data_IF_218878176680
#
_entry.id   IF_218878176680
#
_cell.length_a   1.000
_cell.length_b   1.000
_cell.length_c   1.000
_cell.angle_alpha   90.00
_cell.angle_beta   90.00
_cell.angle_gamma   90.00
#
_symmetry.space_group_name_H-M   'P 1'
#
loop_
_entity.id
_entity.type
_entity.pdbx_description
1 polymer ?
#
# COMPACT_ATOMS: atom_id res chain seq x y z
N UNK A 1 -10.96 8.50 9.07
CA UNK A 1 -9.57 8.07 7.86
C UNK A 1 -9.21 7.69 6.57
N UNK A 2 -8.04 8.29 6.28
CA UNK A 2 -7.85 8.03 4.53
C UNK A 2 -7.12 6.44 3.76
N UNK A 3 -7.36 5.99 2.99
CA UNK A 3 -6.95 5.03 2.37
C UNK A 3 -6.81 5.41 1.11
N UNK A 4 -5.10 5.88 0.60
CA UNK A 4 -5.06 6.23 -0.77
C UNK A 4 -4.08 5.03 -1.02
N UNK A 5 -3.71 5.02 -2.67
CA UNK A 5 -2.58 4.68 -3.29
C UNK A 5 -2.33 5.42 -4.22
N UNK A 6 -0.77 5.03 -4.65
CA UNK A 6 -0.42 5.92 -6.10
C UNK A 6 0.73 4.57 -6.48
N UNK A 7 0.24 4.73 -8.09
CA UNK A 7 1.01 3.22 -9.01
C UNK A 7 2.21 4.39 -9.25
N UNK A 8 3.06 4.26 -9.67
CA UNK A 8 4.48 4.40 -10.06
C UNK A 8 5.10 3.45 -11.37
N UNK A 9 5.41 4.34 -12.67
CA UNK A 9 6.26 3.06 -13.46
C UNK A 9 7.67 3.28 -12.87
N UNK A 10 8.54 2.54 -14.28
CA UNK A 10 10.34 2.19 -13.65
C UNK A 10 10.69 3.58 -13.32
N UNK A 11 10.08 4.61 -14.00
CA UNK A 11 10.66 5.73 -14.05
C UNK A 11 10.03 7.08 -12.99
N UNK A 12 9.53 6.23 -12.14
CA UNK A 12 8.69 7.04 -11.34
C UNK A 12 7.38 7.58 -11.63
N UNK A 13 7.28 7.62 -13.01
CA UNK A 13 6.17 8.82 -13.08
C UNK A 13 4.64 7.81 -12.49
N UNK A 14 3.66 9.02 -12.05
CA UNK A 14 2.35 8.45 -11.72
C UNK A 14 1.57 7.62 -12.94
N UNK A 15 1.31 6.46 -12.71
CA UNK A 15 0.12 5.68 -14.08
C UNK A 15 -1.06 5.89 -13.25
N UNK A 16 -1.09 5.62 -12.16
CA UNK A 16 -2.59 5.74 -11.61
C UNK A 16 -2.51 5.81 -9.71
N UNK A 17 -3.86 6.70 -9.64
CA UNK A 17 -3.82 7.07 -8.19
C UNK A 17 -5.47 6.99 -7.59
N UNK A 18 -5.74 6.70 -5.91
CA UNK A 18 -7.00 6.68 -5.65
C UNK A 18 -6.31 7.24 -4.19
N UNK A 19 -7.72 7.74 -3.81
CA UNK A 19 -7.85 7.71 -2.33
C UNK A 19 -9.62 7.87 -2.23
N UNK A 20 -9.99 7.06 -1.20
CA UNK A 20 -11.34 7.11 -0.22
C UNK A 20 -11.30 7.24 1.15
N UNK A 21 -12.27 7.99 1.71
CA UNK A 21 -12.52 8.49 3.14
C UNK A 21 -13.30 7.40 3.84
N UNK A 22 -12.58 6.16 4.20
CA UNK A 22 -12.32 5.24 5.07
C UNK A 22 -14.05 5.55 6.40
N UNK A 23 -14.79 4.83 6.83
CA UNK A 23 -15.74 4.99 8.27
C UNK A 23 -14.87 4.78 9.06
N UNK A 24 -15.17 6.01 9.88
CA UNK A 24 -14.47 6.35 11.23
C UNK A 24 -14.81 5.25 12.35
N UNK A 25 -15.76 4.22 12.52
CA UNK A 25 -15.93 3.13 13.08
C UNK A 25 -15.15 2.72 13.82
N UNK A 26 -13.81 2.26 13.02
CA UNK A 26 -12.74 1.73 13.76
C UNK A 26 -11.30 1.63 12.78
N UNK A 27 -11.10 2.97 13.28
CA UNK A 27 -9.96 3.56 12.94
C UNK A 27 -8.28 2.90 12.79
N UNK A 28 -7.62 2.45 12.18
CA UNK A 28 -6.21 1.67 12.00
C UNK A 28 -5.53 1.73 11.11
N UNK A 29 -4.47 2.05 11.43
CA UNK A 29 -3.40 2.41 10.00
C UNK A 29 -3.48 0.92 9.07
N UNK A 30 -3.50 0.06 10.04
CA UNK A 30 -3.65 -1.37 9.72
C UNK A 30 -4.50 -1.50 8.37
N UNK A 31 -5.81 -0.97 8.74
CA UNK A 31 -6.95 -1.59 7.68
C UNK A 31 -6.76 -0.45 6.69
N UNK A 32 -6.58 0.79 6.71
CA UNK A 32 -6.26 1.77 5.46
C UNK A 32 -5.26 1.28 4.73
N UNK A 33 -3.85 0.58 5.22
CA UNK A 33 -3.53 0.39 4.61
C UNK A 33 -3.78 -1.09 3.69
N UNK A 34 -4.45 -1.82 4.50
CA UNK A 34 -5.08 -3.04 3.64
C UNK A 34 -5.78 -2.69 2.14
N UNK A 35 -6.52 -1.81 3.10
CA UNK A 35 -7.94 -1.03 1.65
C UNK A 35 -6.68 -0.40 0.88
N UNK A 36 -6.03 0.10 0.89
CA UNK A 36 -4.81 0.78 -0.21
C UNK A 36 -4.34 -0.39 -1.23
N UNK A 37 -4.15 -1.42 -1.12
CA UNK A 37 -3.51 -2.08 -1.33
C UNK A 37 -4.20 -2.97 -2.48
N UNK A 38 -5.66 -3.69 -1.80
CA UNK A 38 -6.50 -4.24 -2.32
C UNK A 38 -7.07 -3.04 -3.69
N UNK A 39 -6.82 -2.21 -2.96
CA UNK A 39 -8.11 -1.03 -3.83
C UNK A 39 -6.95 -1.09 -5.49
N UNK A 40 -5.60 -1.07 -5.30
CA UNK A 40 -4.46 -0.29 -5.78
C UNK A 40 -4.43 -2.07 -6.95
N UNK A 41 -4.42 -3.10 -6.32
CA UNK A 41 -4.64 -4.43 -7.02
C UNK A 41 -5.51 -4.50 -8.14
N UNK A 42 -6.97 -4.15 -7.20
CA UNK A 42 -7.70 -4.44 -8.12
C UNK A 42 -8.18 -3.38 -9.66
N UNK A 43 -7.21 -2.05 -9.45
CA UNK A 43 -7.14 -1.44 -10.69
C UNK A 43 -6.28 -1.56 -11.44
N UNK A 44 -5.20 -2.17 -11.59
CA UNK A 44 -3.72 -2.50 -11.77
C UNK A 44 -3.85 -3.78 -12.70
N UNK A 45 -2.95 -3.70 -13.86
CA UNK A 45 -3.64 -4.79 -14.81
C UNK A 45 -2.76 -6.08 -14.31
N UNK A 46 -3.89 -7.19 -14.35
CA UNK A 46 -3.72 -8.31 -13.51
C UNK A 46 -2.48 -9.47 -13.72
N UNK A 47 -1.93 -8.98 -14.63
CA UNK A 47 -0.48 -9.99 -15.17
C UNK A 47 0.55 -9.37 -15.30
N UNK A 48 0.56 -7.95 -14.42
CA UNK A 48 1.76 -7.05 -13.78
C UNK A 48 2.89 -7.91 -13.12
N UNK A 49 3.89 -7.36 -12.68
CA UNK A 49 4.83 -7.74 -12.10
C UNK A 49 5.05 -6.74 -11.03
N UNK A 50 4.54 -6.30 -9.91
CA UNK A 50 4.24 -5.21 -8.93
C UNK A 50 5.36 -5.13 -7.78
N UNK A 51 5.70 -4.18 -7.23
CA UNK A 51 6.21 -3.79 -6.00
C UNK A 51 5.46 -2.82 -5.14
N UNK A 52 4.66 -3.29 -4.18
CA UNK A 52 4.56 -2.74 -2.87
C UNK A 52 5.48 -2.19 -1.89
N UNK A 53 5.12 -0.73 -1.92
CA UNK A 53 5.80 0.30 -0.79
C UNK A 53 4.58 0.49 0.25
N UNK A 54 5.05 0.18 1.85
CA UNK A 54 4.03 0.74 2.61
C UNK A 54 5.34 0.82 4.08
N UNK A 55 4.38 2.18 4.80
CA UNK A 55 5.62 2.28 6.13
C UNK A 55 4.94 1.14 7.28
N UNK A 56 3.56 0.34 7.15
CA UNK A 56 2.91 -0.31 8.01
C UNK A 56 3.83 -1.53 8.16
N UNK A 57 4.34 -1.59 8.95
CA UNK A 57 5.27 -2.58 9.87
C UNK A 57 4.32 -3.72 10.31
N UNK A 58 2.90 -3.42 10.86
CA UNK A 58 1.69 -4.59 10.81
C UNK A 58 1.32 -5.14 9.61
N UNK A 59 1.56 -4.31 8.40
CA UNK A 59 0.87 -5.24 7.05
C UNK A 59 2.09 -5.76 6.84
N UNK A 60 3.55 -5.38 6.90
CA UNK A 60 4.18 -6.31 6.39
C UNK A 60 4.32 -7.17 7.27
N UNK A 61 4.00 -7.41 8.27
CA UNK A 61 4.40 -8.57 9.53
C UNK A 61 3.51 -9.46 8.59
N UNK A 62 2.39 -8.92 8.60
CA UNK A 62 1.15 -10.31 8.13
C UNK A 62 1.38 -10.80 6.75
N UNK A 63 2.26 -9.44 5.76
CA UNK A 63 2.41 -10.03 4.70
C UNK A 63 3.43 -11.44 4.43
N UNK A 64 4.45 -11.28 5.09
CA UNK A 64 5.84 -12.15 4.98
C UNK A 64 5.38 -13.64 5.79
N UNK A 65 4.17 -13.55 6.37
CA UNK A 65 3.85 -14.51 7.53
C UNK A 65 3.01 -15.12 6.67
N UNK A 66 1.82 -14.69 5.49
CA UNK A 66 0.59 -15.17 5.14
C UNK A 66 0.91 -15.60 3.42
N UNK A 67 1.76 -14.88 2.39
CA UNK A 67 2.21 -14.33 1.37
C UNK A 67 3.72 -14.78 0.96
N UNK A 68 4.20 -15.64 0.21
CA UNK A 68 5.22 -15.79 0.54
C UNK A 68 5.88 -14.94 -1.12
N UNK A 69 5.90 -13.83 -0.85
CA UNK A 69 6.03 -12.92 -1.94
C UNK A 69 7.01 -11.54 -1.13
N UNK A 70 8.25 -11.42 -1.80
CA UNK A 70 9.39 -10.25 -1.16
C UNK A 70 8.24 -9.16 -1.12
N UNK A 71 8.35 -8.34 0.21
CA UNK A 71 8.16 -7.01 0.27
C UNK A 71 9.58 -6.29 0.33
N UNK A 72 9.45 -4.64 -0.65
CA UNK A 72 10.47 -3.84 -0.51
C UNK A 72 10.49 -3.20 0.98
N UNK A 73 11.15 -3.60 1.77
CA UNK A 73 11.84 -2.72 2.77
C UNK A 73 12.39 -1.22 2.89
N UNK A 74 12.38 -0.78 2.05
CA UNK A 74 13.40 0.43 1.78
C UNK A 74 11.84 1.70 2.13
N UNK A 75 10.89 1.59 2.55
CA UNK A 75 10.16 2.42 3.36
C UNK A 75 10.52 2.57 4.99
N UNK A 76 10.51 1.18 5.78
CA UNK A 76 10.63 1.04 7.06
C UNK A 76 11.65 1.97 8.12
N UNK A 77 12.91 3.22 7.01
CA UNK A 77 13.65 3.68 7.38
C UNK A 77 13.15 5.17 7.61
N UNK A 78 12.17 5.74 6.84
CA UNK A 78 11.22 7.07 6.72
C UNK A 78 10.31 7.00 7.84
N UNK A 79 10.71 8.52 9.07
CA UNK A 79 10.14 8.29 9.94
C UNK A 79 8.70 9.50 8.62
N UNK A 80 7.09 8.05 9.68
CA UNK A 80 5.98 8.97 8.51
C UNK A 80 5.72 10.39 8.42
N UNK A 81 5.71 10.98 7.26
CA UNK A 81 5.83 12.13 6.77
C UNK A 81 4.41 11.87 5.65
N UNK A 82 3.58 12.41 6.11
CA UNK A 82 2.45 12.24 5.98
C UNK A 82 2.09 12.98 3.91
N UNK A 83 2.02 11.53 3.56
CA UNK A 83 1.26 12.39 1.98
C UNK A 83 -0.10 12.04 1.74
#
# INVERSE_FOLDING_TARGET
>A
MTSAWIALDDVGLVLESSSMHLPSYFPSALRSEISAVLLGLNALFRDSSISIHTDCSQLISLWTRFVDAPFSPKLLREPNHLL
#
